data_IF_432887398705
#
_entry.id   IF_432887398705
#
_cell.length_a   1.000
_cell.length_b   1.000
_cell.length_c   1.000
_cell.angle_alpha   90.00
_cell.angle_beta   90.00
_cell.angle_gamma   90.00
#
_symmetry.space_group_name_H-M   'P 1'
#
loop_
_entity.id
_entity.type
_entity.pdbx_description
1 polymer ?
#
# COMPACT_ATOMS: atom_id res chain seq x y z
N UNK A 1 42.61 12.41 54.91
CA UNK A 1 43.38 11.84 55.48
C UNK A 1 44.06 10.75 54.98
N UNK A 2 44.45 11.35 53.92
CA UNK A 2 46.06 10.53 53.14
C UNK A 2 46.41 9.44 53.73
N UNK A 3 46.62 8.76 53.11
CA UNK A 3 47.77 7.33 53.26
C UNK A 3 47.90 5.72 52.38
N UNK A 4 48.20 5.45 51.91
CA UNK A 4 49.08 4.12 51.65
C UNK A 4 49.15 3.60 50.36
N UNK A 5 49.59 3.88 49.05
CA UNK A 5 50.95 3.61 48.77
C UNK A 5 51.19 1.78 48.75
N UNK A 6 50.66 1.66 46.85
CA UNK A 6 51.45 0.77 46.64
C UNK A 6 52.46 -0.73 46.70
N UNK A 7 51.56 -1.71 46.27
CA UNK A 7 52.42 -2.95 46.24
C UNK A 7 52.28 -3.08 44.58
N UNK A 8 53.43 -3.16 43.62
CA UNK A 8 53.09 -3.93 42.49
C UNK A 8 53.93 -5.47 42.77
N UNK A 9 53.47 -6.27 41.78
CA UNK A 9 54.08 -7.24 41.45
C UNK A 9 53.25 -8.12 40.14
N UNK A 10 53.79 -7.76 39.39
CA UNK A 10 54.18 -8.79 38.00
C UNK A 10 53.68 -9.19 37.14
N UNK A 11 53.44 -8.55 36.26
CA UNK A 11 53.18 -9.73 34.80
C UNK A 11 53.27 -11.16 34.73
N UNK A 12 51.89 -11.31 34.56
CA UNK A 12 52.01 -12.98 33.52
C UNK A 12 50.98 -12.28 32.19
N UNK A 13 51.81 -12.54 30.87
CA UNK A 13 50.59 -12.59 29.57
C UNK A 13 49.54 -13.30 29.63
N UNK A 14 48.29 -13.00 29.15
CA UNK A 14 47.56 -13.78 28.34
C UNK A 14 46.61 -12.80 27.54
N UNK A 15 47.51 -13.30 25.86
CA UNK A 15 47.13 -12.78 25.03
C UNK A 15 45.61 -13.70 24.45
N UNK A 16 44.38 -12.77 24.87
CA UNK A 16 43.13 -13.05 24.39
C UNK A 16 43.43 -13.68 23.11
N UNK A 17 43.57 -14.89 22.46
CA UNK A 17 43.35 -15.00 20.62
C UNK A 17 41.86 -14.88 20.77
N UNK A 18 41.61 -13.88 20.49
CA UNK A 18 39.96 -13.27 19.91
C UNK A 18 40.20 -14.52 18.43
N UNK A 19 38.73 -15.28 18.89
CA UNK A 19 38.50 -16.13 17.48
C UNK A 19 38.31 -14.94 16.15
N UNK A 20 39.15 -15.30 15.07
CA UNK A 20 38.61 -14.63 14.02
C UNK A 20 37.05 -14.63 13.97
N UNK A 21 36.15 -13.75 14.20
CA UNK A 21 34.93 -13.31 13.30
C UNK A 21 35.05 -13.38 12.12
N UNK A 22 35.23 -14.65 11.56
CA UNK A 22 34.62 -14.27 9.82
C UNK A 22 33.21 -13.81 10.34
N UNK A 23 33.01 -12.36 10.25
CA UNK A 23 31.25 -11.59 10.37
C UNK A 23 30.69 -12.37 9.07
N UNK A 24 30.58 -13.26 8.84
CA UNK A 24 29.52 -13.53 7.89
C UNK A 24 27.88 -12.55 8.50
N UNK A 25 27.73 -11.47 7.92
CA UNK A 25 26.81 -10.68 7.94
C UNK A 25 25.81 -11.41 7.90
N UNK A 26 25.21 -11.22 8.78
CA UNK A 26 23.33 -12.13 8.80
C UNK A 26 22.40 -11.12 7.44
N UNK A 27 22.73 -11.52 6.19
CA UNK A 27 21.79 -11.24 5.18
C UNK A 27 20.67 -11.77 5.27
N UNK A 28 19.54 -11.01 5.10
CA UNK A 28 18.49 -11.88 4.62
C UNK A 28 18.38 -12.02 3.45
N UNK A 29 18.69 -13.01 2.66
CA UNK A 29 18.58 -12.91 1.25
C UNK A 29 17.28 -12.87 0.57
N UNK A 30 16.01 -12.40 1.57
CA UNK A 30 14.69 -12.80 1.11
C UNK A 30 14.41 -11.34 0.99
N UNK A 31 14.84 -10.25 1.75
CA UNK A 31 15.17 -8.74 1.56
C UNK A 31 15.39 -7.90 0.17
N UNK A 32 13.97 -7.91 -0.42
CA UNK A 32 13.54 -7.29 -1.77
C UNK A 32 13.59 -5.82 -1.99
N UNK A 33 13.23 -4.99 -0.52
CA UNK A 33 12.93 -3.47 -0.48
C UNK A 33 13.97 -2.85 -0.18
N UNK A 34 14.73 -3.15 1.32
CA UNK A 34 16.26 -2.56 1.71
C UNK A 34 17.21 -2.76 0.44
N UNK A 35 18.02 -1.71 0.24
CA UNK A 35 19.05 -1.71 -0.88
C UNK A 35 20.58 -2.93 -0.46
N UNK A 36 20.77 -3.58 -0.94
CA UNK A 36 22.04 -4.75 -0.42
C UNK A 36 22.76 -3.63 -1.12
N UNK A 37 24.00 -3.11 -0.28
CA UNK A 37 24.91 -1.66 -0.64
C UNK A 37 26.29 -2.47 -0.70
N UNK A 38 26.50 -4.10 -0.64
CA UNK A 38 27.40 -4.71 -0.81
C UNK A 38 27.13 -5.93 -2.02
N UNK A 39 26.09 -6.02 -2.66
CA UNK A 39 25.62 -6.41 -4.23
C UNK A 39 26.42 -5.82 -5.58
N UNK A 40 27.53 -6.23 -6.29
CA UNK A 40 27.43 -6.34 -7.19
C UNK A 40 26.77 -6.09 -8.63
N UNK A 41 25.96 -6.85 -8.29
CA UNK A 41 25.27 -7.06 -9.28
C UNK A 41 23.90 -6.21 -9.18
N UNK A 42 23.43 -5.92 -10.08
CA UNK A 42 21.78 -5.22 -10.11
C UNK A 42 21.03 -5.85 -10.55
N UNK A 43 20.12 -6.13 -9.52
CA UNK A 43 18.66 -7.72 -9.45
C UNK A 43 18.21 -6.26 -10.78
N UNK A 44 17.05 -7.19 -11.27
CA UNK A 44 16.42 -7.25 -12.75
C UNK A 44 14.83 -6.47 -11.72
N UNK A 45 14.68 -5.14 -11.88
CA UNK A 45 13.63 -4.60 -10.93
C UNK A 45 12.13 -4.57 -11.63
N UNK A 46 11.06 -4.48 -11.35
CA UNK A 46 10.10 -4.03 -11.77
C UNK A 46 9.92 -3.44 -12.94
N UNK A 47 9.69 -4.42 -14.39
CA UNK A 47 9.69 -3.44 -15.47
C UNK A 47 8.83 -2.18 -15.82
N UNK A 48 10.16 -1.27 -16.59
CA UNK A 48 10.05 0.03 -15.95
C UNK A 48 9.00 0.72 -16.83
N UNK A 49 8.65 -0.41 -17.43
CA UNK A 49 7.17 0.17 -18.72
C UNK A 49 5.92 -0.82 -18.73
N UNK A 50 5.19 -0.68 -19.07
CA UNK A 50 4.03 -1.15 -19.49
C UNK A 50 4.11 -2.34 -21.00
N UNK A 51 4.12 -3.43 -20.87
CA UNK A 51 4.40 -4.19 -22.71
C UNK A 51 3.04 -4.19 -23.32
N UNK A 52 2.23 -3.33 -22.74
CA UNK A 52 1.49 -3.13 -24.07
C UNK A 52 1.24 -1.05 -24.41
N UNK A 53 0.76 -1.28 -25.29
CA UNK A 53 0.45 0.04 -25.39
C UNK A 53 -0.57 0.47 -24.95
N UNK A 54 -0.61 2.27 -24.76
CA UNK A 54 -1.53 3.13 -24.10
C UNK A 54 -3.03 2.78 -24.44
N UNK A 55 -3.20 2.80 -26.02
CA UNK A 55 -4.53 1.75 -26.63
C UNK A 55 -5.11 0.90 -26.10
N UNK A 56 -3.65 -0.30 -26.19
CA UNK A 56 -4.24 -1.46 -25.57
C UNK A 56 -4.50 -1.53 -24.59
N UNK A 57 -4.26 -1.09 -23.31
CA UNK A 57 -4.10 -0.78 -21.93
C UNK A 57 -5.23 -0.58 -21.76
N UNK A 58 -5.77 0.52 -22.68
CA UNK A 58 -7.06 1.01 -22.39
C UNK A 58 -8.07 0.08 -22.89
N UNK A 59 -7.88 -0.38 -23.86
CA UNK A 59 -9.25 -1.45 -23.91
C UNK A 59 -9.32 -2.41 -23.22
N UNK A 60 -8.09 -3.28 -22.65
CA UNK A 60 -7.81 -4.18 -21.73
C UNK A 60 -8.61 -3.73 -19.61
N UNK A 61 -8.07 -2.49 -19.76
CA UNK A 61 -8.98 -1.93 -18.68
C UNK A 61 -10.34 -1.73 -18.98
N UNK A 62 -10.54 -1.16 -19.93
CA UNK A 62 -12.26 -1.44 -20.11
C UNK A 62 -13.09 -2.36 -20.09
N UNK A 63 -11.99 -3.97 -20.81
CA UNK A 63 -12.98 -4.83 -20.33
C UNK A 63 -13.24 -5.55 -19.22
N UNK A 64 -11.67 -4.81 -18.00
CA UNK A 64 -11.97 -5.66 -17.22
C UNK A 64 -13.11 -5.16 -16.25
N UNK A 65 -13.00 -3.80 -16.82
CA UNK A 65 -14.04 -2.67 -16.31
C UNK A 65 -15.56 -3.61 -15.91
N UNK A 66 -15.96 -3.73 -17.12
CA UNK A 66 -17.16 -4.42 -17.67
C UNK A 66 -17.10 -5.79 -17.16
N UNK A 67 -16.37 -6.35 -17.25
CA UNK A 67 -16.30 -7.96 -16.54
C UNK A 67 -16.56 -7.62 -15.12
N UNK A 68 -16.18 -7.11 -13.97
CA UNK A 68 -16.28 -7.02 -13.02
C UNK A 68 -17.87 -6.04 -12.68
N UNK A 69 -18.24 -5.36 -13.57
CA UNK A 69 -19.65 -4.68 -13.24
C UNK A 69 -20.52 -5.74 -13.16
N UNK A 70 -20.38 -6.96 -14.63
CA UNK A 70 -21.00 -7.60 -15.21
C UNK A 70 -21.22 -8.90 -13.33
N UNK A 71 -20.08 -8.93 -12.88
CA UNK A 71 -20.00 -9.82 -11.76
C UNK A 71 -20.47 -9.50 -10.80
N UNK A 72 -20.64 -7.86 -10.45
CA UNK A 72 -21.23 -7.47 -9.25
C UNK A 72 -22.92 -7.29 -9.65
N UNK A 73 -23.42 -7.66 -10.69
CA UNK A 73 -24.71 -7.49 -11.27
C UNK A 73 -25.16 -5.73 -11.17
N UNK A 74 -24.02 -4.77 -11.24
CA UNK A 74 -23.92 -3.50 -11.56
C UNK A 74 -24.54 -2.75 -12.56
N UNK A 75 -25.43 -2.23 -13.05
CA UNK A 75 -25.97 -1.03 -14.45
C UNK A 75 -25.61 -0.46 -13.93
N UNK A 76 -25.22 0.67 -14.92
CA UNK A 76 -25.09 2.30 -15.27
C UNK A 76 -26.76 2.71 -15.41
N UNK A 77 -26.82 3.75 -15.40
CA UNK A 77 -28.37 4.03 -15.71
C UNK A 77 -27.82 5.84 -15.84
N UNK A 78 -28.29 6.44 -17.07
CA UNK A 78 -27.75 7.87 -17.02
C UNK A 78 -29.33 8.19 -16.95
N UNK A 79 -28.89 9.86 -16.03
CA UNK A 79 -30.19 10.31 -15.80
C UNK A 79 -29.84 12.08 -16.25
N UNK A 80 -30.79 12.33 -16.46
CA UNK A 80 -30.91 13.97 -16.60
C UNK A 80 -30.93 14.84 -15.35
N UNK A 81 -31.19 15.14 -14.71
CA UNK A 81 -31.49 15.95 -13.44
C UNK A 81 -31.28 17.68 -13.64
N UNK A 82 -32.35 18.45 -13.00
CA UNK A 82 -32.26 19.53 -12.74
C UNK A 82 -30.98 20.41 -11.91
N UNK A 83 -30.44 20.82 -12.17
CA UNK A 83 -29.15 21.63 -11.73
C UNK A 83 -29.33 21.55 -10.13
N UNK A 84 -30.31 22.48 -9.48
CA UNK A 84 -30.99 22.63 -8.14
C UNK A 84 -31.00 21.00 -7.48
N UNK A 85 -31.93 20.26 -8.10
CA UNK A 85 -31.79 19.01 -7.49
C UNK A 85 -30.49 18.13 -7.82
N UNK A 86 -29.28 18.41 -8.49
CA UNK A 86 -28.25 17.87 -8.64
C UNK A 86 -27.17 18.70 -6.92
N UNK A 87 -27.78 20.06 -6.53
CA UNK A 87 -26.87 20.76 -5.88
C UNK A 87 -26.75 20.30 -4.07
N UNK A 88 -28.72 19.86 -4.44
CA UNK A 88 -29.06 19.48 -3.08
C UNK A 88 -28.99 18.23 -2.76
N UNK A 89 -28.43 17.17 -3.78
CA UNK A 89 -27.80 15.77 -3.58
C UNK A 89 -26.25 15.78 -3.35
N UNK A 90 -25.36 16.56 -3.98
CA UNK A 90 -24.01 16.54 -3.32
C UNK A 90 -23.87 17.37 -1.46
N UNK A 91 -24.96 18.58 -1.53
CA UNK A 91 -25.06 18.95 0.02
C UNK A 91 -25.26 17.75 0.90
N UNK A 92 -26.31 17.04 0.73
CA UNK A 92 -26.88 15.73 1.49
C UNK A 92 -25.65 15.16 1.47
N UNK A 93 -25.00 14.37 0.17
CA UNK A 93 -24.02 13.52 0.80
C UNK A 93 -22.99 13.48 1.02
N UNK A 94 -22.51 15.18 1.13
CA UNK A 94 -21.38 16.09 1.94
C UNK A 94 -21.34 15.63 3.22
N UNK A 95 -22.79 16.46 3.88
CA UNK A 95 -22.91 16.52 5.18
C UNK A 95 -23.47 14.62 6.03
N UNK A 96 -23.71 13.71 4.79
CA UNK A 96 -23.21 12.51 4.88
C UNK A 96 -22.43 11.50 5.24
N UNK A 97 -21.59 12.39 4.44
CA UNK A 97 -20.00 11.89 4.53
C UNK A 97 -19.79 10.65 3.57
N UNK A 98 -20.72 10.81 2.44
CA UNK A 98 -21.00 9.41 1.87
C UNK A 98 -20.95 9.93 0.46
N UNK A 99 -20.42 8.94 -0.79
CA UNK A 99 -20.92 9.32 -2.25
C UNK A 99 -21.94 9.73 -2.70
N UNK A 100 -22.06 10.70 -3.85
CA UNK A 100 -23.34 11.49 -4.54
C UNK A 100 -23.84 10.10 -4.69
N UNK A 101 -23.03 8.77 -5.50
CA UNK A 101 -23.86 7.79 -5.99
C UNK A 101 -24.38 6.38 -5.15
N UNK A 102 -23.72 5.96 -3.67
CA UNK A 102 -24.21 5.34 -2.48
C UNK A 102 -25.24 6.41 -2.17
N UNK A 103 -26.15 7.78 -2.05
CA UNK A 103 -26.74 8.33 -2.15
C UNK A 103 -27.86 7.87 -2.38
N UNK A 104 -28.02 8.53 -4.05
CA UNK A 104 -28.81 7.63 -4.63
C UNK A 104 -29.36 6.43 -4.65
N UNK A 105 -28.52 5.11 -4.54
CA UNK A 105 -28.87 3.92 -4.20
C UNK A 105 -29.77 3.87 -2.98
N UNK A 106 -29.50 4.41 -2.08
CA UNK A 106 -29.71 4.52 -0.99
C UNK A 106 -31.59 5.05 -0.67
N UNK A 107 -31.45 6.16 -1.25
CA UNK A 107 -32.85 6.95 -1.89
C UNK A 107 -33.86 5.90 -2.90
N UNK A 108 -33.16 5.24 -3.30
CA UNK A 108 -33.85 4.24 -4.22
C UNK A 108 -34.42 3.07 -3.52
N UNK A 109 -33.42 2.50 -2.99
CA UNK A 109 -34.05 1.02 -2.12
C UNK A 109 -35.18 1.35 -1.22
N UNK A 110 -34.81 2.56 -0.66
CA UNK A 110 -35.85 2.90 0.66
C UNK A 110 -37.41 3.09 0.12
N UNK A 111 -37.32 3.87 -1.18
CA UNK A 111 -38.34 4.27 -1.86
C UNK A 111 -38.88 2.69 -2.57
N UNK A 112 -38.17 2.05 -3.24
CA UNK A 112 -38.46 0.90 -3.57
C UNK A 112 -39.70 -0.30 -2.88
N UNK A 113 -38.57 -0.43 -1.02
CA UNK A 113 -39.36 -0.87 -0.43
C UNK A 113 -40.36 -0.58 0.42
N UNK A 114 -40.72 0.90 0.31
CA UNK A 114 -41.96 1.52 0.95
C UNK A 114 -43.12 1.52 -0.62
N UNK A 115 -43.08 1.20 -1.99
CA UNK A 115 -43.65 1.14 -2.95
C UNK A 115 -44.24 -0.55 -2.93
N UNK A 116 -43.29 -1.27 -2.26
CA UNK A 116 -43.77 -2.71 -2.80
C UNK A 116 -44.99 -3.20 -1.78
N UNK A 117 -46.19 -4.17 -2.54
CA UNK A 117 -47.03 -3.87 -1.98
C UNK A 117 -46.95 -4.97 -0.71
#
# INVERSE_FOLDING_TARGET
MYDGALNCTRAQLLHPVFPVKTRIMAKEQTDRTTLDLFSDERRPGRPKTNPLSRDEQLRINKRNQLKRDKVRGLKRVELKLNVEAVEALNMLAEARNISRSELIEDILLAQLAALKP
#
